data_IF_445793651695
#
_entry.id   IF_445793651695
#
_cell.length_a   1.000
_cell.length_b   1.000
_cell.length_c   1.000
_cell.angle_alpha   90.00
_cell.angle_beta   90.00
_cell.angle_gamma   90.00
#
_symmetry.space_group_name_H-M   'P 1'
#
loop_
_entity.id
_entity.type
_entity.pdbx_description
1 polymer ?
#
# COMPACT_ATOMS: atom_id res chain seq x y z
N UNK A 1 20.88 -58.24 19.20
CA UNK A 1 20.75 -57.59 18.25
C UNK A 1 19.22 -56.94 18.29
N UNK A 2 18.50 -57.44 19.60
CA UNK A 2 17.11 -56.39 20.10
C UNK A 2 17.81 -54.86 19.96
N UNK A 3 19.13 -54.16 20.91
CA UNK A 3 19.19 -52.95 21.02
C UNK A 3 19.60 -52.13 20.25
N UNK A 4 20.16 -52.76 18.67
CA UNK A 4 20.57 -51.93 17.26
C UNK A 4 19.11 -51.37 17.04
N UNK A 5 18.47 -52.06 17.18
CA UNK A 5 16.99 -51.43 15.95
C UNK A 5 16.64 -50.19 16.88
N UNK A 6 16.65 -50.34 18.41
CA UNK A 6 15.82 -49.51 19.46
C UNK A 6 16.63 -48.26 19.03
N UNK A 7 18.46 -48.46 19.04
CA UNK A 7 18.90 -47.36 18.87
C UNK A 7 18.74 -46.65 17.50
N UNK A 8 18.53 -47.49 16.11
CA UNK A 8 18.33 -46.69 15.22
C UNK A 8 17.13 -45.73 15.11
N UNK A 9 16.12 -46.39 15.88
CA UNK A 9 14.97 -45.44 15.59
C UNK A 9 14.98 -44.34 16.38
N UNK A 10 15.08 -44.51 17.45
CA UNK A 10 15.75 -43.10 18.64
C UNK A 10 16.62 -42.33 17.80
N UNK A 11 18.15 -42.07 17.17
CA UNK A 11 18.42 -41.28 16.07
C UNK A 11 17.57 -41.02 14.61
N UNK A 12 17.24 -42.31 14.21
CA UNK A 12 16.00 -41.42 12.57
C UNK A 12 14.60 -40.27 13.78
N UNK A 13 14.23 -40.61 14.81
CA UNK A 13 13.58 -39.91 15.69
C UNK A 13 13.95 -38.93 16.12
N UNK A 14 15.39 -38.74 16.44
CA UNK A 14 15.73 -37.36 16.51
C UNK A 14 16.19 -36.79 15.52
N UNK A 15 16.75 -37.23 14.30
CA UNK A 15 17.03 -36.66 13.05
C UNK A 15 15.81 -35.97 12.32
N UNK A 16 14.75 -36.63 12.17
CA UNK A 16 13.78 -36.24 11.59
C UNK A 16 12.44 -35.32 12.64
N UNK A 17 12.92 -35.34 13.75
CA UNK A 17 12.25 -33.90 15.14
C UNK A 17 13.36 -32.92 14.73
N UNK A 18 14.89 -32.75 14.81
CA UNK A 18 15.29 -31.88 14.63
C UNK A 18 15.06 -31.22 13.37
N UNK A 19 15.10 -31.82 12.52
CA UNK A 19 14.61 -31.52 10.76
C UNK A 19 13.26 -30.94 10.67
N UNK A 20 12.70 -31.66 11.46
CA UNK A 20 11.32 -30.63 11.06
C UNK A 20 11.07 -29.63 11.77
N UNK A 21 11.62 -29.64 13.73
CA UNK A 21 11.98 -28.59 14.47
C UNK A 21 12.10 -27.06 13.32
N UNK A 22 13.47 -27.04 12.74
CA UNK A 22 14.19 -26.60 12.34
C UNK A 22 13.43 -26.08 10.49
N UNK A 23 12.45 -26.98 10.54
CA UNK A 23 11.73 -25.94 8.94
C UNK A 23 10.94 -25.32 9.27
N UNK A 24 9.87 -25.91 10.66
CA UNK A 24 8.98 -24.93 11.37
C UNK A 24 9.16 -23.87 11.72
N UNK A 25 10.50 -23.94 12.29
CA UNK A 25 11.04 -22.34 13.17
C UNK A 25 11.23 -21.40 12.09
N UNK A 26 12.33 -22.01 11.21
CA UNK A 26 12.47 -21.31 10.10
C UNK A 26 10.57 -20.37 9.26
N UNK A 27 9.96 -21.25 8.58
CA UNK A 27 8.90 -20.96 8.18
C UNK A 27 8.28 -19.85 9.31
N UNK A 28 7.98 -20.04 10.66
CA UNK A 28 7.52 -19.30 11.61
C UNK A 28 8.07 -18.12 11.58
N UNK A 29 9.57 -17.95 11.64
CA UNK A 29 10.39 -16.84 11.60
C UNK A 29 9.87 -15.83 10.27
N UNK A 30 10.24 -16.45 9.11
CA UNK A 30 9.95 -15.91 7.92
C UNK A 30 8.54 -15.17 8.35
N UNK A 31 7.52 -15.77 8.46
CA UNK A 31 6.04 -15.00 8.81
C UNK A 31 6.18 -14.27 9.72
N UNK A 32 6.69 -14.17 10.75
CA UNK A 32 6.54 -13.24 11.60
C UNK A 32 7.46 -11.72 11.06
N UNK A 33 8.46 -12.25 10.33
CA UNK A 33 9.47 -11.07 9.34
C UNK A 33 8.80 -10.31 8.59
N UNK A 34 7.93 -11.47 7.69
CA UNK A 34 6.52 -10.82 7.02
C UNK A 34 5.45 -9.79 7.24
N UNK A 35 5.18 -10.27 8.54
CA UNK A 35 3.75 -9.76 9.47
C UNK A 35 4.41 -8.24 9.57
N UNK A 36 5.63 -8.35 10.24
CA UNK A 36 6.66 -7.01 10.62
C UNK A 36 6.98 -5.95 10.23
N UNK A 37 7.25 -6.84 8.74
CA UNK A 37 7.45 -5.34 7.26
C UNK A 37 6.73 -5.07 6.99
N UNK A 38 5.36 -5.70 7.09
CA UNK A 38 4.00 -5.26 6.11
C UNK A 38 3.41 -4.03 7.36
N UNK A 39 3.68 -4.71 8.46
CA UNK A 39 3.12 -3.43 9.71
C UNK A 39 4.01 -2.09 9.71
N UNK A 40 4.53 -2.25 9.42
CA UNK A 40 5.66 -1.06 9.46
C UNK A 40 5.28 -0.38 8.08
N UNK A 41 5.43 -0.64 6.99
CA UNK A 41 4.77 -0.59 5.46
C UNK A 41 3.40 0.28 5.58
N UNK A 42 2.86 -1.00 6.06
CA UNK A 42 1.64 0.00 6.42
C UNK A 42 1.18 1.52 6.99
N UNK A 43 1.87 1.21 8.16
CA UNK A 43 2.25 2.80 8.58
C UNK A 43 2.64 3.66 8.27
N UNK A 44 3.64 3.65 7.78
CA UNK A 44 4.20 4.84 7.46
C UNK A 44 3.08 5.25 5.68
N UNK A 45 2.29 3.82 5.47
CA UNK A 45 1.39 4.76 4.21
C UNK A 45 0.44 5.22 4.84
N UNK A 46 -0.20 5.02 6.07
CA UNK A 46 -0.97 5.62 6.67
C UNK A 46 -0.72 6.99 6.89
N UNK A 47 0.47 7.12 7.61
CA UNK A 47 1.34 8.62 7.72
C UNK A 47 1.40 9.64 6.54
N UNK A 48 1.94 8.92 6.01
CA UNK A 48 2.18 9.87 4.28
C UNK A 48 0.42 10.09 3.44
N UNK A 49 -0.44 8.89 3.66
CA UNK A 49 -1.70 9.05 3.06
C UNK A 49 -2.60 10.26 3.69
N UNK A 50 -2.25 10.35 5.19
CA UNK A 50 -2.80 11.48 5.94
C UNK A 50 -1.84 12.67 5.66
N UNK A 51 -0.69 12.86 5.85
CA UNK A 51 0.32 13.92 5.58
C UNK A 51 -0.37 14.74 4.28
N UNK A 52 -0.84 13.96 3.50
CA UNK A 52 -1.40 14.20 1.99
C UNK A 52 -1.97 14.54 1.87
N UNK A 53 -3.54 14.25 2.52
CA UNK A 53 -4.57 14.45 2.80
C UNK A 53 -4.58 15.45 3.44
N UNK A 54 -3.96 16.55 4.48
CA UNK A 54 -4.39 17.27 5.42
C UNK A 54 -3.60 18.54 4.12
N UNK A 55 -2.58 18.12 3.66
CA UNK A 55 -1.68 18.84 2.97
C UNK A 55 -2.78 20.07 1.73
N UNK A 56 -3.21 19.02 1.52
CA UNK A 56 -3.96 18.91 -0.03
C UNK A 56 -5.63 19.80 0.30
N UNK A 57 -5.83 19.77 1.35
CA UNK A 57 -6.93 20.36 2.17
C UNK A 57 -6.94 21.94 2.52
N UNK A 58 -5.33 21.94 3.20
CA UNK A 58 -4.77 22.80 4.24
C UNK A 58 -3.92 23.60 3.65
N UNK A 59 -3.04 23.36 2.35
CA UNK A 59 -1.75 24.11 2.44
C UNK A 59 -2.05 24.49 1.00
N UNK A 60 -0.79 25.44 0.59
CA UNK A 60 -1.20 25.96 -0.76
C UNK A 60 -0.96 24.52 -1.89
N UNK A 61 -1.24 24.81 -3.49
CA UNK A 61 -1.58 23.71 -4.33
C UNK A 61 -0.11 23.69 -4.69
N UNK A 62 0.66 24.44 -4.76
CA UNK A 62 2.35 23.55 -4.88
C UNK A 62 2.75 22.57 -3.83
N UNK A 63 2.74 22.83 -2.50
CA UNK A 63 2.89 22.07 -1.13
C UNK A 63 1.98 20.93 -1.54
N UNK A 64 0.75 20.92 -1.90
CA UNK A 64 -0.40 19.95 -1.76
C UNK A 64 0.14 18.74 -2.60
N UNK A 65 0.18 19.66 -4.21
CA UNK A 65 1.00 18.26 -5.21
C UNK A 65 2.46 18.01 -4.90
N UNK A 66 3.31 18.51 -4.10
CA UNK A 66 4.36 18.19 -3.78
C UNK A 66 4.05 17.06 -2.76
N UNK A 67 3.20 16.85 -2.20
CA UNK A 67 2.78 15.78 -1.14
C UNK A 67 2.34 14.65 -1.63
N UNK A 68 1.39 14.57 -2.31
CA UNK A 68 0.53 13.86 -3.42
C UNK A 68 1.53 12.99 -4.26
N UNK A 69 2.36 13.67 -4.85
CA UNK A 69 3.44 12.91 -5.24
C UNK A 69 4.93 11.87 -4.66
N UNK A 70 4.54 12.43 -2.86
CA UNK A 70 5.50 11.78 -2.67
C UNK A 70 4.90 10.80 -2.12
N UNK A 71 3.69 10.73 -2.05
CA UNK A 71 2.68 9.25 -1.67
C UNK A 71 2.50 8.66 -2.70
N UNK A 72 3.10 9.23 -3.94
CA UNK A 72 2.71 8.13 -5.10
C UNK A 72 3.74 7.67 -5.46
N UNK A 73 5.55 8.27 -4.95
CA UNK A 73 6.41 7.85 -5.03
C UNK A 73 6.19 6.17 -3.77
N UNK A 74 5.71 7.00 -2.69
CA UNK A 74 5.54 5.60 -1.66
C UNK A 74 4.79 4.40 -2.03
N UNK A 75 3.94 4.66 -2.83
CA UNK A 75 3.08 3.75 -3.17
C UNK A 75 3.77 2.74 -4.00
N UNK A 76 4.40 3.32 -5.38
CA UNK A 76 5.89 2.60 -6.00
C UNK A 76 6.89 2.01 -5.66
N UNK A 77 7.12 2.57 -4.31
CA UNK A 77 8.09 2.11 -3.37
C UNK A 77 7.88 0.66 -2.86
N UNK A 78 6.62 0.51 -2.38
CA UNK A 78 6.14 -0.69 -2.00
C UNK A 78 5.18 -1.27 -2.63
N UNK A 79 5.16 -1.18 -3.79
CA UNK A 79 4.68 -2.31 -4.78
C UNK A 79 4.97 -3.79 -4.52
N UNK A 80 5.89 -3.93 -4.53
CA UNK A 80 6.77 -5.29 -4.63
C UNK A 80 7.15 -5.98 -3.08
N UNK A 81 6.49 -4.87 -2.12
CA UNK A 81 7.04 -5.27 -0.86
C UNK A 81 6.71 -6.65 -0.32
N UNK A 82 6.96 -7.48 0.52
CA UNK A 82 6.22 -8.43 0.98
C UNK A 82 5.10 -8.66 1.71
N UNK A 83 3.80 -8.95 1.69
CA UNK A 83 2.75 -9.46 1.97
C UNK A 83 2.63 -10.56 2.87
N UNK A 84 1.53 -10.72 3.64
CA UNK A 84 1.06 -11.56 4.32
C UNK A 84 0.07 -12.15 3.71
N UNK A 85 -0.65 -11.27 2.91
CA UNK A 85 -1.61 -11.64 2.28
C UNK A 85 -1.81 -10.83 0.62
N UNK A 86 -1.22 -12.03 -0.73
CA UNK A 86 -1.15 -11.65 -1.80
C UNK A 86 -1.56 -10.45 -2.16
N UNK A 87 -1.60 -9.27 -2.70
CA UNK A 87 -2.52 -8.53 -3.47
C UNK A 87 -3.70 -7.77 -2.92
N UNK A 88 -4.03 -7.95 -1.43
CA UNK A 88 -4.73 -7.21 -0.96
C UNK A 88 -4.58 -5.70 -0.94
N UNK A 89 -2.81 -5.12 -0.17
CA UNK A 89 -2.29 -4.27 -0.57
C UNK A 89 -2.31 -3.86 -1.93
N UNK A 90 -1.84 -4.53 -3.04
CA UNK A 90 -1.48 -3.77 -4.07
C UNK A 90 -3.11 -3.12 -4.32
N UNK A 91 -4.33 -4.01 -4.60
CA UNK A 91 -5.60 -3.72 -5.26
C UNK A 91 -5.86 -2.29 -4.20
N UNK A 92 -5.58 -1.94 -2.85
CA UNK A 92 -5.99 -1.17 -2.22
C UNK A 92 -5.38 0.28 -2.29
N UNK A 93 -4.04 0.01 -2.68
CA UNK A 93 -2.98 1.38 -3.05
C UNK A 93 -3.24 1.86 -4.69
N UNK A 94 -3.89 0.48 -5.61
CA UNK A 94 -3.71 1.16 -6.78
C UNK A 94 -5.32 1.85 -6.81
N UNK A 95 -6.15 1.88 -6.39
CA UNK A 95 -7.40 2.78 -6.02
C UNK A 95 -6.76 4.10 -5.28
N UNK A 96 -6.09 4.13 -4.18
CA UNK A 96 -5.62 4.70 -3.40
C UNK A 96 -4.78 6.01 -4.42
N UNK A 97 -3.81 5.51 -5.08
CA UNK A 97 -3.23 6.20 -6.40
C UNK A 97 -3.77 6.38 -6.88
N UNK A 98 -5.23 6.45 -7.96
CA UNK A 98 -5.81 6.85 -8.38
C UNK A 98 -6.80 8.14 -7.72
N UNK A 99 -7.28 7.93 -7.05
CA UNK A 99 -7.71 9.20 -6.11
C UNK A 99 -6.47 10.30 -6.25
N UNK A 100 -5.17 10.14 -5.99
CA UNK A 100 -3.90 10.74 -5.16
C UNK A 100 -3.95 11.37 -6.89
N UNK A 101 -3.48 10.61 -8.00
CA UNK A 101 -3.37 10.82 -9.78
C UNK A 101 -5.03 12.25 -9.80
N UNK A 102 -5.83 12.01 -9.45
CA UNK A 102 -7.30 12.65 -9.76
C UNK A 102 -7.25 14.33 -8.97
N UNK A 103 -6.63 13.63 -7.71
CA UNK A 103 -6.41 15.12 -7.00
C UNK A 103 -5.20 15.89 -7.80
N UNK A 104 -3.66 15.59 -8.23
CA UNK A 104 -2.81 16.14 -8.50
C UNK A 104 -3.31 16.50 -9.79
N UNK A 105 -4.33 15.71 -10.92
CA UNK A 105 -4.37 16.93 -11.91
C UNK A 105 -5.32 17.72 -11.99
N UNK A 106 -6.11 17.78 -10.61
CA UNK A 106 -6.98 19.12 -10.44
C UNK A 106 -5.90 20.28 -10.13
N UNK A 107 -5.07 19.78 -9.04
CA UNK A 107 -4.00 20.60 -9.02
C UNK A 107 -2.95 21.35 -9.61
N UNK A 108 -2.76 20.92 -10.72
CA UNK A 108 -1.91 20.80 -11.87
C UNK A 108 -2.76 22.08 -12.82
N UNK A 109 -4.02 21.20 -13.17
CA UNK A 109 -4.92 22.49 -14.21
C UNK A 109 -5.06 24.12 -13.00
N UNK A 110 -4.88 23.62 -11.74
CA UNK A 110 -4.93 25.43 -11.27
C UNK A 110 -3.71 26.20 -10.84
N UNK A 111 -2.49 24.74 -11.45
CA UNK A 111 -1.35 25.71 -11.25
C UNK A 111 -0.86 26.34 -12.68
N UNK A 112 -1.63 26.25 -13.64
CA UNK A 112 -1.58 26.22 -15.18
C UNK A 112 -0.42 25.47 -15.74
N UNK A 113 -0.58 24.10 -15.42
CA UNK A 113 0.57 22.82 -15.74
C UNK A 113 -0.02 21.66 -16.66
N UNK A 114 -0.81 22.19 -17.83
CA UNK A 114 -1.85 20.90 -18.82
C UNK A 114 -1.13 19.99 -18.99
N UNK A 115 0.12 19.80 -19.02
CA UNK A 115 0.58 18.51 -19.58
C UNK A 115 0.78 17.56 -18.21
N UNK A 116 1.26 18.22 -17.12
CA UNK A 116 1.31 17.29 -15.99
C UNK A 116 -0.08 16.78 -15.62
N UNK A 117 -0.78 18.06 -15.67
CA UNK A 117 -2.53 17.63 -15.49
C UNK A 117 -2.91 16.40 -16.39
N UNK A 118 -2.78 15.94 -17.84
CA UNK A 118 -3.53 15.60 -18.51
C UNK A 118 -2.81 14.05 -18.48
N UNK A 119 -1.58 14.11 -18.06
CA UNK A 119 -0.99 12.85 -17.41
C UNK A 119 -1.57 12.05 -16.45
N UNK A 120 -2.01 12.95 -14.96
CA UNK A 120 -2.25 12.28 -13.98
C UNK A 120 -3.57 12.05 -13.56
N UNK A 121 -4.67 12.75 -15.15
CA UNK A 121 -6.16 12.46 -15.22
C UNK A 121 -5.77 11.01 -15.64
N UNK A 122 -5.21 10.83 -17.21
CA UNK A 122 -5.00 9.63 -17.43
C UNK A 122 -4.83 8.45 -16.61
N UNK A 123 -3.94 8.90 -15.73
CA UNK A 123 -3.64 7.33 -14.38
C UNK A 123 -4.58 7.48 -13.68
N UNK A 124 -5.40 8.42 -13.44
CA UNK A 124 -6.18 8.44 -12.61
C UNK A 124 -7.73 7.97 -13.12
N UNK A 125 -7.91 7.93 -14.64
CA UNK A 125 -9.05 7.46 -15.45
C UNK A 125 -8.68 5.84 -15.33
N UNK A 126 -7.69 5.41 -15.61
CA UNK A 126 -7.07 4.15 -15.65
C UNK A 126 -6.89 2.89 -14.29
N UNK A 127 -6.61 4.24 -13.40
CA UNK A 127 -6.90 3.26 -12.00
C UNK A 127 -8.06 3.22 -11.25
N UNK A 128 -8.92 4.11 -11.50
CA UNK A 128 -10.62 4.23 -10.38
C UNK A 128 -11.57 3.40 -11.84
N UNK A 129 -10.94 3.13 -13.11
CA UNK A 129 -12.15 2.92 -14.03
C UNK A 129 -13.39 3.70 -14.90
N UNK A 130 -12.78 5.44 -14.07
CA UNK A 130 -13.90 6.27 -14.49
C UNK A 130 -14.09 6.06 -15.87
N UNK A 131 -14.97 6.01 -16.68
CA UNK A 131 -15.46 6.00 -18.31
C UNK A 131 -14.72 7.63 -19.07
N UNK A 132 -14.83 8.88 -17.83
CA UNK A 132 -14.21 10.26 -18.43
C UNK A 132 -14.46 10.94 -17.22
N UNK A 133 -13.40 12.26 -17.10
CA UNK A 133 -12.68 12.93 -16.22
C UNK A 133 -13.74 13.66 -15.24
N UNK A 134 -15.15 13.96 -15.94
CA UNK A 134 -16.29 14.14 -15.00
C UNK A 134 -16.78 13.19 -13.91
N UNK A 135 -17.14 12.16 -14.47
CA UNK A 135 -17.19 11.10 -13.36
C UNK A 135 -16.05 11.12 -12.38
N UNK A 136 -14.63 10.90 -12.78
CA UNK A 136 -13.85 11.08 -11.68
C UNK A 136 -13.88 12.53 -11.14
N UNK A 137 -13.89 13.59 -11.58
CA UNK A 137 -14.21 15.00 -10.47
C UNK A 137 -15.30 14.51 -9.59
N UNK A 138 -16.62 14.07 -10.19
CA UNK A 138 -17.70 14.04 -9.25
C UNK A 138 -17.68 12.95 -8.26
N UNK A 139 -16.76 11.61 -8.42
CA UNK A 139 -16.56 11.17 -7.28
C UNK A 139 -15.76 11.81 -6.59
N UNK A 140 -14.46 12.72 -7.07
CA UNK A 140 -13.15 13.10 -6.26
C UNK A 140 -14.13 14.83 -5.12
N UNK A 141 -15.23 14.79 -5.64
CA UNK A 141 -16.03 15.75 -5.08
C UNK A 141 -16.71 15.58 -3.60
N UNK A 142 -17.44 14.44 -4.07
CA UNK A 142 -17.96 13.42 -3.30
C UNK A 142 -17.21 13.08 -1.98
N UNK A 143 -16.06 12.43 -2.26
CA UNK A 143 -15.05 11.85 -1.67
C UNK A 143 -14.40 13.12 -0.40
N UNK A 144 -14.08 14.16 -1.09
CA UNK A 144 -13.92 15.62 -0.53
C UNK A 144 -14.82 16.23 0.39
N UNK A 145 -16.01 15.95 -0.05
CA UNK A 145 -16.89 15.89 1.00
C UNK A 145 -17.50 15.70 2.24
N UNK A 146 -17.37 14.02 1.89
CA UNK A 146 -17.43 12.85 3.18
C UNK A 146 -16.38 13.25 4.07
N UNK A 147 -15.14 13.63 3.90
CA UNK A 147 -13.47 13.72 4.34
C UNK A 147 -13.82 15.18 5.20
N UNK A 148 -14.31 16.04 4.63
CA UNK A 148 -14.45 17.34 5.55
C UNK A 148 -15.52 17.07 6.26
N UNK A 149 -17.10 16.20 6.17
CA UNK A 149 -17.94 16.00 6.94
C UNK A 149 -17.25 15.11 8.33
N UNK A 150 -16.66 14.24 7.89
CA UNK A 150 -15.99 13.65 8.95
C UNK A 150 -14.89 14.22 10.08
N UNK A 151 -14.34 15.56 9.51
CA UNK A 151 -13.33 16.16 10.35
C UNK A 151 -14.25 17.37 11.52
N UNK A 152 -15.30 17.01 11.04
CA UNK A 152 -16.52 18.29 11.99
C UNK A 152 -16.80 17.55 12.88
N UNK A 153 -17.24 16.19 13.15
CA UNK A 153 -17.80 15.73 14.32
C UNK A 153 -16.55 15.41 15.07
#
# INVERSE_FOLDING_TARGET
MKYASLILVLVAGLGVGTVAGWKYGTVRARHNCTFFLESMVTTEIIMQERAAGEAYRTQPSEVAAWALEQLLKTYQRYENAPEARPGERAQRQAMAAGIAHGRLARLYAALNQPDRAALHLQQALEATGCADAEQLHQRLDALDQAETRTAAE
#
